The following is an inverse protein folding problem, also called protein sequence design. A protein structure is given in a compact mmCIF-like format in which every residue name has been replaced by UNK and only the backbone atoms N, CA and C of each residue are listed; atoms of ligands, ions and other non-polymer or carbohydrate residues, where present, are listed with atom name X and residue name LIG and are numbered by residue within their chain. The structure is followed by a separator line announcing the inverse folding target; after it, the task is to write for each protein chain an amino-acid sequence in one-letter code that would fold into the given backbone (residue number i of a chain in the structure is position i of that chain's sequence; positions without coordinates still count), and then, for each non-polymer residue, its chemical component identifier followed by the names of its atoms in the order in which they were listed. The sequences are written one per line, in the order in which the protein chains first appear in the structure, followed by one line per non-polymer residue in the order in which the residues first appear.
data_IF_529308221924
#
_entry.id   IF_529308221924
#
_cell.length_a   1.000
_cell.length_b   1.000
_cell.length_c   1.000
_cell.angle_alpha   90.00
_cell.angle_beta   90.00
_cell.angle_gamma   90.00
#
_symmetry.space_group_name_H-M   'P 1'
#
loop_
_entity.id
_entity.type
_entity.pdbx_description
1 polymer ?
#
# COMPACT_ATOMS: atom_id res chain seq x y z
N UNK A 1 23.84 15.08 26.05
CA UNK A 1 22.71 14.22 25.60
C UNK A 1 21.80 14.40 24.94
N UNK A 2 21.71 14.48 23.11
CA UNK A 2 20.09 14.95 22.56
C UNK A 2 19.21 13.87 22.32
N UNK A 3 18.11 14.33 22.80
CA UNK A 3 17.07 13.34 23.01
C UNK A 3 15.99 13.40 21.60
N UNK A 4 16.83 12.79 20.44
CA UNK A 4 15.79 12.63 19.38
C UNK A 4 14.35 11.87 19.53
N UNK A 5 13.28 12.94 19.93
CA UNK A 5 12.11 12.01 19.59
C UNK A 5 11.65 11.91 18.44
N UNK A 6 11.36 10.66 18.13
CA UNK A 6 11.46 9.96 17.09
C UNK A 6 9.46 10.48 16.90
N UNK A 7 9.17 11.44 16.15
CA UNK A 7 7.60 11.22 15.40
C UNK A 7 7.69 11.44 14.40
N UNK A 8 7.59 10.30 13.86
CA UNK A 8 6.83 9.54 12.29
C UNK A 8 6.25 8.91 12.01
N UNK A 9 4.81 8.78 12.07
CA UNK A 9 3.58 7.92 11.49
C UNK A 9 3.14 8.31 10.53
N UNK A 10 2.49 9.62 10.37
CA UNK A 10 2.66 10.68 9.28
C UNK A 10 3.04 11.73 8.60
N UNK A 11 4.32 11.79 8.80
CA UNK A 11 5.35 12.40 7.91
C UNK A 11 5.39 11.64 6.41
N UNK A 12 5.31 10.63 6.50
CA UNK A 12 5.45 9.59 5.21
C UNK A 12 4.18 9.90 3.64
N UNK A 13 2.67 10.68 4.19
CA UNK A 13 2.08 10.82 3.64
C UNK A 13 1.85 12.22 3.09
N UNK A 14 2.07 12.00 1.28
CA UNK A 14 2.30 13.09 0.42
C UNK A 14 0.94 13.74 0.43
N UNK A 15 0.08 13.01 0.43
CA UNK A 15 -1.63 13.26 0.37
C UNK A 15 -2.66 12.08 0.56
N UNK A 16 -3.83 12.79 0.53
CA UNK A 16 -4.95 11.88 0.26
C UNK A 16 -5.74 11.92 -0.75
N UNK A 17 -6.07 11.31 -1.28
CA UNK A 17 -7.04 10.90 -2.79
C UNK A 17 -8.19 10.03 -2.10
N UNK A 18 -10.07 10.17 -2.58
CA UNK A 18 -10.67 9.53 -2.63
C UNK A 18 -10.73 8.08 -3.90
N UNK A 19 -11.38 7.30 -2.88
CA UNK A 19 -10.84 5.86 -3.93
C UNK A 19 -11.98 5.88 -4.57
N UNK A 20 -11.61 5.90 -5.84
CA UNK A 20 -12.44 5.85 -7.32
C UNK A 20 -12.17 4.34 -8.23
N UNK A 21 -12.97 4.27 -9.44
CA UNK A 21 -12.95 2.90 -10.18
C UNK A 21 -11.42 3.24 -10.62
N UNK A 22 -10.70 4.16 -10.36
CA UNK A 22 -9.51 3.64 -10.97
C UNK A 22 -8.14 2.99 -10.53
N UNK A 23 -8.85 2.65 -8.63
CA UNK A 23 -8.16 1.65 -7.55
C UNK A 23 -8.50 0.49 -8.14
N UNK A 24 -7.18 -0.08 -8.65
CA UNK A 24 -7.22 -1.76 -8.93
C UNK A 24 -7.47 -2.06 -7.67
N UNK A 25 -8.42 -3.20 -7.35
CA UNK A 25 -8.93 -3.98 -5.72
C UNK A 25 -7.89 -5.27 -6.57
N UNK A 26 -7.66 -5.54 -5.06
CA UNK A 26 -6.53 -6.85 -4.54
C UNK A 26 -6.94 -7.32 -3.57
N UNK A 27 -6.59 -8.69 -3.70
CA UNK A 27 -6.85 -9.01 -2.35
C UNK A 27 -5.48 -10.37 -2.03
N UNK A 28 -5.29 -10.34 -0.64
CA UNK A 28 -4.13 -10.97 0.32
C UNK A 28 -4.47 -12.35 0.78
N UNK A 29 -4.33 -13.32 0.71
CA UNK A 29 -4.82 -14.35 1.03
C UNK A 29 -5.76 -15.21 0.28
N UNK A 30 -6.26 -16.48 0.75
CA UNK A 30 -7.83 -17.01 0.10
C UNK A 30 -6.92 -17.81 -0.91
N UNK A 31 -7.12 -19.66 -0.33
CA UNK A 31 -7.79 -20.47 -1.78
C UNK A 31 -9.21 -20.31 -1.22
N UNK A 32 -9.79 -21.24 -0.63
CA UNK A 32 -10.97 -21.94 0.09
C UNK A 32 -11.45 -21.02 1.24
N UNK A 33 -10.84 -19.87 1.58
CA UNK A 33 -10.82 -19.12 3.11
C UNK A 33 -10.91 -17.57 2.72
N UNK A 34 -11.60 -16.98 3.40
CA UNK A 34 -11.90 -15.91 3.28
C UNK A 34 -10.46 -14.87 2.75
N UNK A 35 -9.89 -13.58 2.50
CA UNK A 35 -8.87 -13.21 2.23
C UNK A 35 -8.60 -12.12 3.54
N UNK A 36 -7.59 -12.38 3.78
CA UNK A 36 -7.01 -11.62 5.15
C UNK A 36 -6.95 -10.46 5.35
N UNK A 37 -6.44 -10.20 4.33
CA UNK A 37 -6.28 -8.28 3.93
C UNK A 37 -7.15 -7.87 2.47
N UNK A 38 -8.08 -7.05 2.23
CA UNK A 38 -8.27 -6.69 1.28
C UNK A 38 -8.29 -5.24 0.97
N UNK A 39 -7.50 -4.27 0.03
CA UNK A 39 -6.97 -3.14 -0.43
C UNK A 39 -7.43 -3.06 -1.57
N UNK A 40 -7.74 -1.45 -2.29
CA UNK A 40 -7.46 -0.38 -3.43
C UNK A 40 -6.22 -0.55 -3.32
N UNK A 41 -5.73 -0.26 -4.70
CA UNK A 41 -4.31 0.38 -4.77
C UNK A 41 -4.43 1.55 -6.43
N UNK A 42 -3.65 2.28 -6.55
CA UNK A 42 -3.79 3.33 -7.53
C UNK A 42 -2.54 3.94 -7.21
N UNK A 43 -1.79 3.93 -8.79
CA UNK A 43 -0.50 4.93 -9.24
C UNK A 43 -0.77 6.06 -9.68
N UNK A 44 -0.21 7.22 -9.22
CA UNK A 44 -0.17 8.22 -10.02
C UNK A 44 0.83 9.33 -10.24
N UNK A 45 0.86 10.29 -10.85
CA UNK A 45 1.92 10.59 -11.40
C UNK A 45 1.37 11.99 -11.23
N UNK A 46 2.38 12.72 -10.23
CA UNK A 46 2.25 14.08 -9.50
C UNK A 46 4.00 14.68 -10.14
N UNK A 47 3.96 16.17 -10.96
CA UNK A 47 5.38 16.73 -11.24
C UNK A 47 6.39 15.62 -11.73
N UNK A 48 5.88 14.93 -12.57
CA UNK A 48 6.99 13.59 -13.19
C UNK A 48 7.52 12.77 -12.26
N UNK A 49 7.28 12.25 -11.41
CA UNK A 49 7.60 11.48 -9.99
C UNK A 49 6.13 10.49 -10.03
N UNK A 50 6.51 9.28 -9.49
CA UNK A 50 5.06 8.84 -9.09
C UNK A 50 4.98 8.51 -7.49
N UNK A 51 3.40 8.55 -7.33
CA UNK A 51 2.91 8.43 -5.69
C UNK A 51 1.96 6.97 -6.01
N UNK A 52 2.53 6.14 -4.88
CA UNK A 52 1.48 5.16 -4.64
C UNK A 52 0.53 5.58 -3.53
N UNK A 53 -0.86 5.03 -4.02
CA UNK A 53 -1.93 5.51 -2.59
C UNK A 53 -3.10 3.99 -2.77
N UNK A 54 -3.02 3.90 -1.43
CA UNK A 54 -3.81 2.71 -1.37
C UNK A 54 -5.23 2.85 0.29
N UNK A 55 -5.91 2.06 0.00
CA UNK A 55 -6.91 2.09 1.20
C UNK A 55 -7.26 0.38 1.57
N UNK A 56 -6.95 -0.09 2.48
CA UNK A 56 -7.07 -1.59 2.95
C UNK A 56 -7.96 -1.69 4.29
N UNK A 57 -8.13 -2.81 4.74
CA UNK A 57 -9.09 -3.79 5.20
C UNK A 57 -8.68 -4.79 5.96
N UNK A 58 -7.91 -4.99 6.80
CA UNK A 58 -7.27 -6.30 7.90
C UNK A 58 -8.96 -7.31 8.26
N UNK A 59 -8.92 -8.43 7.74
CA UNK A 59 -9.97 -9.35 8.20
C UNK A 59 -10.44 -9.55 9.42
N UNK A 60 -9.44 -9.44 10.40
CA UNK A 60 -9.63 -9.78 11.66
C UNK A 60 -8.20 -9.28 12.54
N UNK A 61 -8.76 -8.63 13.74
CA UNK A 61 -7.01 -8.35 15.13
C UNK A 61 -6.50 -9.66 15.00
N UNK A 62 -6.71 -10.70 14.57
CA UNK A 62 -5.21 -11.76 15.16
C UNK A 62 -4.86 -11.82 13.89
N UNK A 63 -4.67 -11.62 12.67
CA UNK A 63 -3.83 -11.45 11.40
C UNK A 63 -3.21 -10.42 10.73
N UNK A 64 -3.92 -9.46 11.94
CA UNK A 64 -3.43 -8.02 11.31
C UNK A 64 -1.78 -7.67 11.57
N UNK A 65 -1.36 -8.78 13.06
CA UNK A 65 0.27 -8.45 13.17
C UNK A 65 1.11 -9.05 11.73
N UNK A 66 0.26 -10.11 11.74
CA UNK A 66 1.24 -11.00 10.14
C UNK A 66 1.07 -10.22 9.00
N UNK A 67 -0.06 -9.65 8.72
CA UNK A 67 -1.13 -8.89 7.73
C UNK A 67 0.55 -7.59 7.64
N UNK A 68 0.57 -6.73 8.56
CA UNK A 68 1.52 -5.72 8.62
C UNK A 68 3.22 -6.10 8.42
N UNK A 69 3.37 -7.10 8.75
CA UNK A 69 4.59 -7.49 8.85
C UNK A 69 4.80 -8.03 7.15
N UNK A 70 4.10 -8.80 6.54
CA UNK A 70 3.68 -8.83 5.06
C UNK A 70 4.06 -8.01 4.25
N UNK A 71 3.14 -6.67 4.76
CA UNK A 71 2.82 -5.37 3.96
C UNK A 71 4.20 -4.83 3.81
N UNK A 72 4.74 -4.36 5.10
CA UNK A 72 5.99 -4.07 4.98
C UNK A 72 6.97 -4.64 4.93
N UNK A 73 7.15 -5.98 4.05
CA UNK A 73 8.34 -6.85 3.26
C UNK A 73 7.52 -6.47 1.84
N UNK A 74 6.82 -6.19 1.48
CA UNK A 74 5.83 -5.46 0.14
C UNK A 74 6.32 -4.44 -0.39
N UNK A 75 5.99 -3.95 -1.40
CA UNK A 75 6.20 -3.14 -2.09
C UNK A 75 5.65 -3.13 -4.01
N UNK A 76 6.03 -2.42 -4.91
CA UNK A 76 5.91 -2.09 -6.36
C UNK A 76 6.93 -1.92 -7.10
N UNK A 77 7.09 -2.76 -7.88
CA UNK A 77 8.20 -2.40 -9.17
C UNK A 77 7.35 -1.72 -10.22
N UNK A 78 8.30 -0.32 -10.97
CA UNK A 78 7.89 -0.18 -12.26
C UNK A 78 9.36 -0.65 -13.36
N UNK A 79 8.81 -0.79 -14.26
CA UNK A 79 9.76 -1.37 -15.75
C UNK A 79 10.62 -2.63 -14.54
N UNK A 80 10.31 -3.65 -13.50
CA UNK A 80 11.55 -4.23 -13.28
C UNK A 80 12.31 -3.60 -12.15
N UNK A 81 11.87 -2.27 -11.69
CA UNK A 81 12.64 -1.67 -10.75
C UNK A 81 12.08 -1.61 -9.83
N UNK A 82 12.76 -1.54 -8.47
CA UNK A 82 11.79 -0.97 -7.28
C UNK A 82 11.33 0.41 -7.35
N UNK A 83 9.97 0.70 -6.98
CA UNK A 83 9.14 1.74 -7.02
C UNK A 83 8.92 2.09 -5.66
N UNK A 84 8.46 1.07 -4.78
CA UNK A 84 7.84 1.44 -3.43
C UNK A 84 8.55 0.55 -2.47
N UNK A 85 8.76 0.52 -1.07
CA UNK A 85 8.63 -0.66 -0.16
C UNK A 85 7.52 -0.24 1.15
N UNK A 86 7.12 -1.20 2.20
CA UNK A 86 6.19 -0.79 3.06
C UNK A 86 5.05 -0.58 2.39
N UNK A 87 4.46 -1.12 2.38
CA UNK A 87 2.83 -0.52 2.06
C UNK A 87 1.73 -0.61 3.47
N UNK A 88 2.16 -0.91 4.43
CA UNK A 88 1.71 -0.43 5.69
C UNK A 88 1.35 1.02 6.16
N UNK A 89 1.45 1.83 5.19
CA UNK A 89 0.73 3.39 4.53
C UNK A 89 -0.33 3.31 4.65
N UNK A 90 -1.44 2.50 4.08
CA UNK A 90 -2.45 2.32 3.34
C UNK A 90 -3.30 2.80 4.28
N UNK A 91 -4.40 3.80 4.21
CA UNK A 91 -5.29 3.99 4.93
C UNK A 91 -6.60 2.75 5.41
N UNK A 92 -6.78 2.63 6.44
CA UNK A 92 -7.43 1.29 7.17
C UNK A 92 -8.97 2.22 7.03
N UNK A 93 -10.00 0.90 6.62
CA UNK A 93 -11.17 1.05 7.25
C UNK A 93 -11.75 -0.29 7.53
N UNK A 94 -13.14 0.09 8.92
CA UNK A 94 -13.27 -1.15 9.42
C UNK A 94 -13.88 -2.23 8.84
N UNK A 95 -14.67 -1.88 7.81
CA UNK A 95 -15.78 -2.77 6.78
C UNK A 95 -15.20 -2.96 5.40
N UNK A 96 -15.52 -3.60 4.87
CA UNK A 96 -15.40 -4.10 3.20
C UNK A 96 -15.81 -3.20 2.53
N UNK A 97 -17.04 -2.59 3.02
CA UNK A 97 -17.89 -1.71 2.38
C UNK A 97 -17.69 -0.13 2.30
N UNK A 98 -16.52 0.28 3.06
CA UNK A 98 -15.83 1.37 2.97
C UNK A 98 -14.65 1.55 1.91
N UNK A 99 -14.47 0.36 1.36
CA UNK A 99 -13.11 0.62 0.62
C UNK A 99 -13.59 1.40 -0.33
N UNK A 100 -14.23 1.43 -0.76
CA UNK A 100 -14.71 2.18 -2.24
C UNK A 100 -15.30 4.01 -2.25
N UNK A 101 -15.64 4.02 -0.74
CA UNK A 101 -15.76 5.58 -0.31
C UNK A 101 -14.74 5.84 0.43
N UNK A 102 -13.47 5.21 0.60
CA UNK A 102 -12.59 5.73 1.68
C UNK A 102 -11.55 7.09 0.99
N UNK A 103 -11.00 7.79 2.19
CA UNK A 103 -9.79 8.41 1.31
C UNK A 103 -8.66 7.28 1.56
N UNK A 104 -7.86 6.74 0.37
CA UNK A 104 -6.79 6.30 0.40
C UNK A 104 -5.48 7.62 0.90
N UNK A 105 -4.38 7.02 1.36
CA UNK A 105 -2.81 7.49 1.52
C UNK A 105 -2.11 7.34 0.69
N UNK A 106 -1.65 8.30 -0.06
CA UNK A 106 -0.68 8.21 -1.04
C UNK A 106 0.93 8.71 -0.13
N UNK A 107 1.56 8.26 -1.24
CA UNK A 107 3.12 8.58 -1.01
C UNK A 107 3.67 8.45 -1.96
N UNK A 108 4.71 9.79 -2.21
CA UNK A 108 5.26 10.26 -3.08
C UNK A 108 6.51 8.77 -3.23
N UNK A 109 7.04 8.77 -4.60
CA UNK A 109 8.00 7.32 -4.66
C UNK A 109 9.32 8.92 -5.19
N UNK A 110 10.80 8.79 -4.98
CA UNK A 110 11.75 8.89 -6.23
C UNK A 110 11.99 8.89 -7.21
N UNK A 111 10.74 7.81 -7.89
CA UNK A 111 11.22 7.13 -9.45
C UNK A 111 10.40 8.17 -10.37
N UNK A 112 11.03 8.53 -11.26
CA UNK A 112 10.37 9.83 -12.82
C UNK A 112 9.56 8.99 -13.14
N UNK A 113 8.50 9.02 -13.64
CA UNK A 113 7.42 8.91 -14.35
C UNK A 113 8.24 8.07 -15.84
N UNK A 114 8.42 7.11 -16.87
CA UNK A 114 9.03 7.15 -18.19
C UNK A 114 7.76 8.24 -18.73
N UNK A 115 8.48 8.45 -19.99
CA UNK A 115 7.87 8.91 -21.11
C UNK A 115 7.62 7.94 -22.14
N UNK A 116 6.19 7.42 -21.48
CA UNK A 116 5.41 6.06 -22.66
C UNK A 116 4.84 4.95 -21.46
N UNK A 117 4.47 4.52 -22.23
CA UNK A 117 3.82 2.98 -21.09
C UNK A 117 4.90 2.66 -20.13
N UNK A 118 4.21 2.76 -18.96
CA UNK A 118 4.56 1.99 -17.51
C UNK A 118 4.30 0.58 -17.35
N UNK A 119 4.98 -0.49 -17.27
CA UNK A 119 4.75 -1.67 -16.54
C UNK A 119 4.97 -1.76 -14.92
N UNK A 120 3.73 -1.78 -14.42
CA UNK A 120 3.73 -1.94 -12.79
C UNK A 120 3.43 -3.49 -12.23
N UNK A 121 4.48 -4.21 -11.14
CA UNK A 121 4.31 -5.32 -11.15
C UNK A 121 4.34 -4.95 -9.08
N UNK A 122 3.76 -6.09 -9.06
CA UNK A 122 3.49 -6.13 -7.12
C UNK A 122 4.94 -6.89 -7.01
N UNK A 123 5.63 -6.61 -5.87
CA UNK A 123 6.61 -7.05 -5.17
C UNK A 123 6.50 -7.57 -3.61
N UNK A 124 5.70 -9.17 -3.97
CA UNK A 124 5.36 -9.69 -2.58
C UNK A 124 6.59 -10.05 -1.74
N UNK A 125 6.50 -9.86 -0.35
CA UNK A 125 7.05 -10.68 0.81
C UNK A 125 7.38 -11.86 0.05
N UNK A 126 8.61 -12.40 -0.09
CA UNK A 126 9.11 -14.47 -0.25
C UNK A 126 9.49 -14.64 0.91
N UNK A 127 9.23 -13.77 1.92
CA UNK A 127 9.32 -13.76 4.01
C UNK A 127 8.20 -15.19 3.82
N UNK A 128 8.42 -16.38 4.82
CA UNK A 128 7.63 -17.04 5.77
C UNK A 128 7.74 -16.63 7.10
N UNK A 129 6.21 -16.01 7.54
CA UNK A 129 5.99 -16.19 8.60
C UNK A 129 5.30 -16.78 9.78
N UNK A 130 6.17 -17.69 10.26
CA UNK A 130 5.79 -18.98 10.92
C UNK A 130 4.62 -17.93 12.74
N UNK A 131 3.67 -19.10 13.02
CA UNK A 131 3.26 -18.87 14.07
C UNK A 131 3.83 -19.51 15.56
#
# INVERSE_FOLDING_TARGET
MSVFASASSAADISRQIPVDEEFVPMELGGGSIAPWYVFRIKIIEVNGMFEVCGAGRFSNAQVRGQARRFLRHSGMKVNGKKLIQDLTYFSRVKKISQLDTAQANCRATNVKAPKGEANFEMDWSSKTYYY
#
